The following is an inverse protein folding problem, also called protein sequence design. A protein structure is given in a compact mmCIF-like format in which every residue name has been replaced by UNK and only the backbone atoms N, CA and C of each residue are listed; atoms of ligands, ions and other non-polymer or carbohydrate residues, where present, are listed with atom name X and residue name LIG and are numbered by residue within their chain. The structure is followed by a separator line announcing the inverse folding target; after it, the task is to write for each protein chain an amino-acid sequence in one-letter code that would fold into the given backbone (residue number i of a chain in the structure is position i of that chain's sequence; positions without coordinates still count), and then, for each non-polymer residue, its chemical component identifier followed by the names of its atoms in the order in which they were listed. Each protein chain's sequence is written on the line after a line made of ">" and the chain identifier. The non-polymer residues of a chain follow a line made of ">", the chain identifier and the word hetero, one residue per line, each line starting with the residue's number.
data_IF_793847450234
#
_entry.id   IF_793847450234
#
_cell.length_a   1.000
_cell.length_b   1.000
_cell.length_c   1.000
_cell.angle_alpha   90.00
_cell.angle_beta   90.00
_cell.angle_gamma   90.00
#
_symmetry.space_group_name_H-M   'P 1'
#
loop_
_entity.id
_entity.type
_entity.pdbx_description
1 polymer ?
#
# COMPACT_ATOMS: atom_id res chain seq x y z
N UNK A 1 -3.81 31.09 16.90
CA UNK A 1 -4.73 31.32 17.09
C UNK A 1 -5.74 30.02 17.80
N UNK A 2 -5.37 30.75 18.65
CA UNK A 2 -5.86 28.90 19.73
C UNK A 2 -7.45 28.27 19.07
N UNK A 3 -8.35 28.80 18.75
CA UNK A 3 -9.22 27.93 18.66
C UNK A 3 -9.35 27.25 17.59
N UNK A 4 -8.81 26.91 16.80
CA UNK A 4 -8.51 25.91 15.85
C UNK A 4 -7.50 24.90 16.43
N UNK A 5 -6.89 24.77 17.35
CA UNK A 5 -5.46 23.73 17.93
C UNK A 5 -6.69 22.51 18.34
N UNK A 6 -7.81 22.56 18.84
CA UNK A 6 -8.44 21.20 19.27
C UNK A 6 -9.29 20.20 17.91
N UNK A 7 -9.12 20.97 17.18
CA UNK A 7 -9.70 20.25 16.22
C UNK A 7 -8.22 19.78 15.06
N UNK A 8 -7.19 20.56 14.82
CA UNK A 8 -5.94 19.94 14.46
C UNK A 8 -5.16 18.66 15.36
N UNK A 9 -5.39 18.58 16.48
CA UNK A 9 -5.21 17.41 17.65
C UNK A 9 -5.56 16.74 17.06
N UNK A 10 -6.86 16.75 16.54
CA UNK A 10 -7.93 15.59 16.14
C UNK A 10 -7.66 15.11 14.56
N UNK A 11 -6.83 15.84 14.54
CA UNK A 11 -6.91 15.76 12.52
C UNK A 11 -5.69 14.79 12.87
N UNK A 12 -4.29 15.22 13.71
CA UNK A 12 -3.39 14.61 13.86
C UNK A 12 -3.33 13.25 14.55
N UNK A 13 -4.28 13.03 15.29
CA UNK A 13 -4.60 11.89 15.73
C UNK A 13 -5.11 10.69 14.50
N UNK A 14 -6.05 10.96 13.70
CA UNK A 14 -6.28 10.36 12.26
C UNK A 14 -5.17 9.96 11.82
N UNK A 15 -4.37 11.19 11.59
CA UNK A 15 -3.19 10.63 10.84
C UNK A 15 -1.87 10.03 10.82
N UNK A 16 -2.16 10.09 12.36
CA UNK A 16 -0.83 8.86 12.96
C UNK A 16 -1.60 7.62 12.98
N UNK A 17 -3.00 7.38 12.96
CA UNK A 17 -3.64 6.24 12.58
C UNK A 17 -3.83 5.59 11.28
N UNK A 18 -3.77 6.42 10.30
CA UNK A 18 -3.39 6.34 8.59
C UNK A 18 -2.37 5.75 8.96
N UNK A 19 -0.96 6.36 9.27
CA UNK A 19 0.14 5.95 8.95
C UNK A 19 0.77 4.49 9.87
N UNK A 20 -0.26 4.47 10.84
CA UNK A 20 0.04 3.13 11.35
C UNK A 20 -0.70 1.95 10.34
N UNK A 21 -2.08 2.31 10.08
CA UNK A 21 -2.38 1.37 8.84
C UNK A 21 -1.58 1.39 7.59
N UNK A 22 -1.40 2.44 7.44
CA UNK A 22 -0.29 2.15 6.34
C UNK A 22 1.07 1.34 6.57
N UNK A 23 1.86 1.33 7.53
CA UNK A 23 2.91 0.60 8.38
C UNK A 23 2.00 -0.95 8.14
N UNK A 24 1.05 -0.93 8.89
CA UNK A 24 0.49 -2.51 8.64
C UNK A 24 0.13 -3.39 7.45
N UNK A 25 -0.38 -2.67 6.73
CA UNK A 25 -0.72 -2.67 5.12
C UNK A 25 0.79 -2.65 4.33
N UNK A 26 1.34 -2.25 4.44
CA UNK A 26 3.06 -2.85 4.02
C UNK A 26 3.71 -3.98 4.31
N UNK A 27 3.58 -3.86 5.48
CA UNK A 27 4.23 -5.57 6.54
C UNK A 27 3.35 -6.79 5.73
N UNK A 28 2.31 -6.64 5.30
CA UNK A 28 1.75 -7.51 4.60
C UNK A 28 2.00 -7.84 3.19
N UNK A 29 2.34 -6.78 2.55
CA UNK A 29 2.75 -6.07 0.86
C UNK A 29 4.39 -7.48 0.91
N UNK A 30 4.94 -6.80 2.31
CA UNK A 30 6.78 -7.55 2.03
C UNK A 30 6.50 -8.96 2.55
N UNK A 31 5.20 -9.65 3.35
CA UNK A 31 5.24 -11.01 3.28
C UNK A 31 4.95 -11.78 1.73
N UNK A 32 3.74 -10.95 1.05
CA UNK A 32 3.13 -10.84 -0.21
C UNK A 32 4.20 -11.08 -1.40
N UNK A 33 5.32 -10.07 -0.87
CA UNK A 33 6.41 -10.31 -2.11
C UNK A 33 7.37 -11.60 -2.23
N UNK A 34 7.63 -12.28 -0.41
CA UNK A 34 8.82 -12.68 -0.24
C UNK A 34 7.52 -14.71 -0.76
N UNK A 35 6.67 -14.56 -0.65
CA UNK A 35 5.70 -15.66 -1.01
C UNK A 35 6.01 -16.17 -2.61
N UNK A 36 5.66 -14.63 -2.95
CA UNK A 36 5.37 -14.73 -4.15
C UNK A 36 6.79 -15.02 -5.11
N UNK A 37 7.83 -14.69 -4.81
CA UNK A 37 9.01 -14.70 -4.89
C UNK A 37 9.18 -16.22 -4.90
N UNK A 38 9.05 -17.09 -3.76
CA UNK A 38 8.92 -18.29 -3.60
C UNK A 38 9.01 -19.03 -4.63
N UNK A 39 7.48 -19.00 -5.06
CA UNK A 39 6.27 -19.37 -6.34
C UNK A 39 5.97 -19.10 -7.49
N UNK A 40 7.06 -18.56 -7.59
CA UNK A 40 7.37 -17.78 -9.06
C UNK A 40 6.15 -17.06 -9.66
N UNK A 41 5.11 -16.56 -8.52
CA UNK A 41 4.32 -15.71 -8.56
C UNK A 41 4.49 -14.23 -9.39
N UNK A 42 4.09 -13.57 -10.19
CA UNK A 42 4.69 -12.20 -10.85
C UNK A 42 4.01 -11.23 -9.94
N UNK A 43 4.95 -10.01 -9.44
CA UNK A 43 4.42 -9.32 -8.88
C UNK A 43 3.44 -8.32 -9.19
N UNK A 44 2.55 -7.89 -10.53
CA UNK A 44 1.37 -7.91 -10.66
C UNK A 44 0.28 -8.45 -11.09
N UNK A 45 -0.15 -8.28 -10.60
CA UNK A 45 -1.46 -9.08 -10.74
C UNK A 45 -2.92 -7.40 -11.16
N UNK A 46 -3.01 -7.16 -12.83
CA UNK A 46 -3.84 -5.83 -12.98
C UNK A 46 -5.35 -6.15 -12.38
N UNK A 47 -5.96 -7.60 -12.75
CA UNK A 47 -7.24 -7.83 -12.00
C UNK A 47 -7.34 -7.30 -10.41
N UNK A 48 -6.45 -7.94 -10.03
CA UNK A 48 -6.52 -7.66 -8.57
C UNK A 48 -6.31 -6.06 -8.02
N UNK A 49 -5.68 -5.34 -8.92
CA UNK A 49 -4.98 -3.95 -8.46
C UNK A 49 -6.39 -2.87 -9.03
N UNK A 50 -7.42 -3.44 -10.13
CA UNK A 50 -8.81 -2.72 -10.46
C UNK A 50 -9.24 -2.79 -8.89
N UNK A 51 -9.56 -4.06 -8.69
CA UNK A 51 -10.63 -4.96 -8.01
C UNK A 51 -10.07 -3.92 -6.68
N UNK A 52 -9.48 -4.12 -5.66
CA UNK A 52 -8.96 -3.37 -4.85
C UNK A 52 -9.55 -1.66 -4.93
N UNK A 53 -9.03 -1.04 -6.10
CA UNK A 53 -9.19 0.26 -6.05
C UNK A 53 -10.48 0.48 -6.31
N UNK A 54 -11.70 0.11 -6.92
CA UNK A 54 -13.32 -0.40 -7.16
C UNK A 54 -13.70 -0.25 -5.75
N UNK A 55 -13.57 -1.22 -4.91
CA UNK A 55 -13.43 -1.91 -3.84
C UNK A 55 -13.16 -0.84 -2.69
N UNK A 56 -12.49 -0.10 -2.81
CA UNK A 56 -12.37 1.39 -2.20
C UNK A 56 -12.85 2.79 -2.52
N UNK A 57 -12.99 2.94 -3.87
CA UNK A 57 -14.39 3.92 -4.47
C UNK A 57 -15.61 3.65 -3.79
N UNK A 58 -16.11 2.40 -4.37
CA UNK A 58 -17.33 1.95 -3.26
C UNK A 58 -17.61 2.43 -2.31
N UNK A 59 -16.29 1.85 -1.41
CA UNK A 59 -16.62 1.91 0.02
C UNK A 59 -16.75 3.48 0.60
N UNK A 60 -16.12 4.30 -0.51
CA UNK A 60 -16.15 5.90 -0.18
C UNK A 60 -17.40 6.36 -0.02
N UNK A 61 -18.01 6.25 -1.64
CA UNK A 61 -19.84 6.69 -1.63
C UNK A 61 -20.28 6.13 -0.85
N UNK A 62 -19.97 5.24 -0.34
CA UNK A 62 -21.21 4.69 0.57
C UNK A 62 -21.46 5.38 2.11
N UNK A 63 -20.34 6.37 1.90
CA UNK A 63 -20.03 6.93 3.59
C UNK A 63 -20.04 8.07 3.11
N UNK A 64 -20.37 8.81 1.74
CA UNK A 64 -20.07 10.26 1.53
C UNK A 64 -18.94 11.06 1.24
N UNK A 65 -17.80 10.12 1.06
CA UNK A 65 -16.81 10.20 0.50
C UNK A 65 -16.55 10.74 -1.27
N UNK A 66 -16.06 11.59 -1.85
CA UNK A 66 -15.62 11.24 -3.34
C UNK A 66 -14.67 10.07 -3.55
N UNK A 67 -15.69 9.53 -4.30
CA UNK A 67 -14.64 7.98 -4.52
C UNK A 67 -13.76 8.34 -5.53
N UNK A 68 -13.39 9.33 -6.35
CA UNK A 68 -12.46 9.86 -7.61
C UNK A 68 -11.29 10.12 -6.32
N UNK A 69 -11.06 10.68 -5.61
CA UNK A 69 -10.07 11.89 -4.53
C UNK A 69 -9.79 9.89 -3.91
N UNK A 70 -10.62 8.64 -3.34
CA UNK A 70 -10.26 7.46 -3.29
C UNK A 70 -9.28 6.62 -3.98
N UNK A 71 -10.03 6.93 -5.34
CA UNK A 71 -9.29 6.14 -6.80
C UNK A 71 -7.78 6.44 -6.83
N UNK A 72 -7.75 7.88 -6.73
CA UNK A 72 -5.79 8.91 -6.93
C UNK A 72 -5.09 8.24 -5.63
N UNK A 73 -5.98 7.80 -4.50
CA UNK A 73 -4.99 7.47 -3.12
C UNK A 73 -5.11 6.32 -3.51
N UNK A 74 -5.70 5.37 -3.99
CA UNK A 74 -4.80 3.72 -4.06
C UNK A 74 -4.57 3.75 -5.20
N UNK A 75 -4.11 4.38 -6.36
CA UNK A 75 -3.03 4.74 -7.15
C UNK A 75 -1.90 4.41 -6.51
N UNK A 76 -1.84 5.89 -6.24
CA UNK A 76 -0.24 5.84 -5.50
C UNK A 76 -0.06 4.49 -4.68
N UNK A 77 -0.92 4.25 -3.28
CA UNK A 77 -0.91 3.08 -2.58
C UNK A 77 -0.40 1.86 -3.09
N UNK A 78 -1.32 1.80 -4.11
CA UNK A 78 -0.82 0.38 -5.12
C UNK A 78 0.27 0.89 -5.71
N UNK A 79 0.70 1.61 -6.67
CA UNK A 79 1.96 2.07 -7.08
C UNK A 79 3.16 1.79 -6.38
N UNK A 80 3.16 2.11 -4.72
CA UNK A 80 3.79 1.77 -4.18
C UNK A 80 4.36 0.33 -3.85
N UNK A 81 3.14 -0.36 -3.31
CA UNK A 81 3.12 -1.62 -3.58
C UNK A 81 3.77 -2.50 -4.66
N UNK A 82 3.61 -2.44 -5.81
CA UNK A 82 4.36 -2.55 -6.95
C UNK A 82 5.53 -2.19 -6.87
N UNK A 83 6.08 -1.26 -6.72
CA UNK A 83 8.11 -1.01 -6.36
C UNK A 83 8.53 -1.79 -5.28
N UNK A 84 7.82 -2.08 -4.04
CA UNK A 84 7.95 -2.45 -2.78
C UNK A 84 8.30 -4.21 -3.12
N UNK A 85 7.25 -4.43 -4.06
CA UNK A 85 7.65 -6.16 -4.24
C UNK A 85 8.77 -6.62 -5.14
N UNK A 86 9.10 -5.42 -6.08
CA UNK A 86 10.31 -5.62 -7.10
C UNK A 86 11.33 -5.62 -6.61
N UNK A 87 11.50 -4.34 -5.62
CA UNK A 87 12.74 -4.64 -4.43
C UNK A 87 12.86 -5.39 -3.68
N UNK A 88 11.63 -6.06 -3.29
CA UNK A 88 12.15 -7.31 -2.39
C UNK A 88 12.94 -8.47 -3.14
N UNK A 89 12.04 -8.39 -4.54
CA UNK A 89 12.46 -9.61 -5.57
C UNK A 89 14.23 -9.82 -5.63
N UNK A 90 14.26 -8.19 -6.16
CA UNK A 90 16.00 -7.79 -6.63
C UNK A 90 16.63 -8.01 -5.55
N UNK A 91 16.36 -7.89 -3.74
CA UNK A 91 17.34 -8.51 -2.84
C UNK A 91 17.51 -9.83 -2.79
N UNK A 92 16.09 -10.81 -2.52
CA UNK A 92 16.30 -11.65 -2.83
C UNK A 92 16.71 -12.30 -3.77
N UNK A 93 17.00 -12.11 -4.80
CA UNK A 93 17.58 -12.70 -6.09
C UNK A 93 19.31 -12.52 -5.80
N UNK A 94 19.15 -11.23 -5.71
CA UNK A 94 20.86 -10.69 -5.28
C UNK A 94 21.69 -11.19 -3.83
N UNK A 95 21.18 -11.95 -2.83
CA UNK A 95 21.25 -12.60 -1.58
C UNK A 95 21.10 -14.27 -2.22
N UNK A 96 20.73 -15.01 -3.44
CA UNK A 96 20.69 -16.19 -3.80
C UNK A 96 22.19 -16.41 -5.06
N UNK A 97 22.72 -14.95 -4.91
CA UNK A 97 24.19 -15.20 -5.96
C UNK A 97 24.91 -16.06 -5.17
N UNK A 98 25.79 -17.40 -5.70
CA UNK A 98 26.96 -17.93 -4.86
C UNK A 98 28.08 -17.34 -5.32
N UNK A 99 29.13 -17.31 -4.22
CA UNK A 99 30.38 -16.68 -5.02
C UNK A 99 30.80 -16.56 -5.51
N UNK A 100 30.57 -15.60 -6.62
CA UNK A 100 31.06 -15.69 -8.16
C UNK A 100 32.24 -15.86 -7.74
N UNK A 101 33.26 -16.88 -8.32
CA UNK A 101 34.88 -16.75 -8.73
C UNK A 101 35.44 -15.86 -9.19
#
# INVERSE_FOLDING_TARGET
>A
MKILEPYRARIDALDDRIVDLLVERTGIIREVGHIKHEHGIPAVLQDRVDAVRERAAARAQAKGLDPELVRELYARLIAFSCSLEETIKDELTNSQAPDRP
#
